data_IF_035659482246
#
_entry.id   IF_035659482246
#
_cell.length_a   1.000
_cell.length_b   1.000
_cell.length_c   1.000
_cell.angle_alpha   90.00
_cell.angle_beta   90.00
_cell.angle_gamma   90.00
#
_symmetry.space_group_name_H-M   'P 1'
#
loop_
_entity.id
_entity.type
_entity.pdbx_description
1 polymer ?
#
# COMPACT_ATOMS: atom_id res chain seq x y z
N UNK A 1 13.84 -3.97 -0.56
CA UNK A 1 12.59 -2.90 -0.30
C UNK A 1 11.64 -4.22 0.25
N UNK A 2 10.95 -3.57 0.98
CA UNK A 2 9.68 -4.33 1.52
C UNK A 2 8.65 -3.75 1.39
N UNK A 3 7.34 -4.80 0.67
CA UNK A 3 6.45 -4.09 0.53
C UNK A 3 5.49 -4.09 1.84
N UNK A 4 4.25 -3.42 1.55
CA UNK A 4 3.54 -2.25 2.83
C UNK A 4 3.32 -2.98 4.01
N UNK A 5 2.80 -4.71 3.72
CA UNK A 5 2.51 -5.98 5.18
C UNK A 5 3.93 -6.19 5.76
N UNK A 6 5.12 -6.52 4.88
CA UNK A 6 6.15 -6.60 5.97
C UNK A 6 6.66 -5.31 6.14
N UNK A 7 6.75 -4.02 6.00
CA UNK A 7 7.03 -2.63 6.61
C UNK A 7 6.28 -2.64 7.52
N UNK A 8 4.78 -2.92 7.64
CA UNK A 8 4.17 -2.93 8.85
C UNK A 8 4.62 -3.73 10.02
N UNK A 9 5.07 -4.88 9.70
CA UNK A 9 5.83 -6.18 10.79
C UNK A 9 6.90 -5.48 11.23
N UNK A 10 7.86 -5.44 10.64
CA UNK A 10 9.02 -4.74 10.93
C UNK A 10 8.53 -3.12 11.51
N UNK A 11 8.05 -2.76 11.37
CA UNK A 11 7.64 -1.33 12.24
C UNK A 11 6.80 -1.73 13.47
N UNK A 12 6.28 -2.75 13.47
CA UNK A 12 5.19 -3.34 14.30
C UNK A 12 3.96 -2.34 14.42
N UNK A 13 3.57 -2.21 13.12
CA UNK A 13 2.39 -1.09 13.21
C UNK A 13 1.18 -1.85 13.03
N UNK A 14 0.45 -1.39 13.04
CA UNK A 14 -1.09 -2.23 12.53
C UNK A 14 -1.46 -2.31 11.30
N UNK A 15 -1.89 -3.18 10.20
CA UNK A 15 -2.00 -2.77 9.02
C UNK A 15 -2.95 -1.61 8.43
N UNK A 16 -3.01 -0.75 7.52
CA UNK A 16 -3.33 0.54 7.47
C UNK A 16 -3.16 1.63 8.17
N UNK A 17 -2.19 1.54 9.17
CA UNK A 17 -1.32 2.77 9.67
C UNK A 17 -0.08 2.69 8.83
N UNK A 18 0.40 4.25 9.14
CA UNK A 18 1.65 4.77 8.70
C UNK A 18 2.87 4.38 9.54
N UNK A 19 3.99 3.27 8.71
CA UNK A 19 5.18 2.99 9.54
C UNK A 19 6.05 4.21 10.04
N UNK A 20 5.92 5.52 9.34
CA UNK A 20 6.64 6.38 9.89
C UNK A 20 6.40 7.30 10.44
N UNK A 21 4.79 7.50 10.90
CA UNK A 21 3.84 8.39 12.16
C UNK A 21 2.80 7.57 12.15
N UNK A 22 2.74 8.40 13.37
CA UNK A 22 1.59 7.90 14.27
C UNK A 22 0.18 8.28 13.78
N UNK A 23 -0.06 8.51 12.79
CA UNK A 23 -1.21 8.93 11.59
C UNK A 23 -2.43 7.55 11.94
N UNK A 24 -3.45 7.28 12.20
CA UNK A 24 -4.57 6.42 12.44
C UNK A 24 -4.89 5.90 10.77
N UNK A 25 -5.57 5.02 10.63
CA UNK A 25 -5.90 4.28 9.44
C UNK A 25 -7.20 5.44 9.01
N UNK A 26 -8.18 5.99 9.94
CA UNK A 26 -9.56 6.71 9.79
C UNK A 26 -8.60 8.15 9.94
N UNK A 27 -7.49 8.39 9.96
CA UNK A 27 -6.91 9.54 9.80
C UNK A 27 -5.80 10.01 8.49
N UNK A 28 -5.45 9.24 7.63
CA UNK A 28 -4.95 9.27 6.38
C UNK A 28 -4.79 10.20 5.27
N UNK A 29 -6.14 10.46 5.54
CA UNK A 29 -6.61 11.46 4.74
C UNK A 29 -5.83 13.16 5.09
N UNK A 30 -5.82 12.89 6.42
CA UNK A 30 -5.20 14.60 6.69
C UNK A 30 -3.65 14.67 5.69
N UNK A 31 -4.02 16.00 5.29
CA UNK A 31 -2.74 16.59 4.42
C UNK A 31 -2.00 16.90 5.39
N UNK A 32 -1.73 17.02 6.91
CA UNK A 32 -0.45 17.46 7.45
C UNK A 32 0.20 16.41 7.85
N UNK A 33 1.82 16.39 8.04
CA UNK A 33 2.64 15.44 8.68
C UNK A 33 2.15 14.84 10.13
N UNK A 34 1.41 13.51 10.07
CA UNK A 34 1.12 13.34 11.63
C UNK A 34 2.72 13.15 12.38
N UNK A 35 2.51 13.01 13.70
CA UNK A 35 3.84 13.00 14.84
C UNK A 35 4.64 12.12 14.11
N UNK A 36 5.81 11.89 14.05
CA UNK A 36 6.82 11.10 13.73
C UNK A 36 6.79 10.00 14.91
N UNK A 37 6.94 8.70 13.90
CA UNK A 37 7.04 7.23 15.10
C UNK A 37 8.64 7.49 15.41
N UNK A 38 8.45 7.24 16.46
CA UNK A 38 10.31 6.70 16.77
C UNK A 38 9.84 5.17 17.48
N UNK A 39 11.50 4.14 17.72
CA UNK A 39 11.54 3.21 17.98
C UNK A 39 11.27 3.37 19.54
N UNK A 40 11.25 4.81 20.50
CA UNK A 40 10.84 4.79 21.96
C UNK A 40 9.24 5.03 22.52
N UNK A 41 8.85 5.25 21.36
CA UNK A 41 7.23 5.48 21.47
C UNK A 41 6.92 4.21 20.79
N UNK A 42 7.21 3.40 19.56
CA UNK A 42 7.00 1.89 19.28
C UNK A 42 7.08 0.65 20.57
N UNK A 43 8.33 0.83 21.82
CA UNK A 43 8.41 0.07 22.86
C UNK A 43 7.48 0.23 23.51
N UNK A 44 7.53 1.93 23.82
CA UNK A 44 6.28 2.22 25.05
C UNK A 44 5.06 1.85 24.77
N UNK A 45 3.87 1.65 23.62
CA UNK A 45 3.25 0.84 23.00
C UNK A 45 3.26 -0.26 23.28
N UNK A 46 4.70 -1.18 22.67
CA UNK A 46 4.37 -1.85 22.80
C UNK A 46 4.55 -2.65 24.46
N UNK A 47 5.00 -2.29 25.22
CA UNK A 47 5.36 -2.50 26.37
C UNK A 47 3.67 -2.31 27.40
N UNK A 48 2.80 -1.09 26.74
CA UNK A 48 1.68 -0.76 27.68
C UNK A 48 0.81 -1.68 26.86
N UNK A 49 0.45 -2.12 25.44
CA UNK A 49 -0.16 -3.14 25.01
C UNK A 49 0.28 -4.51 25.22
N UNK A 50 -0.49 -5.10 26.32
CA UNK A 50 -0.24 -6.46 26.37
C UNK A 50 -0.62 -7.04 25.04
N UNK A 51 0.35 -7.23 24.52
CA UNK A 51 0.36 -7.62 22.45
C UNK A 51 0.12 -9.19 22.58
N UNK A 52 -0.99 -9.91 23.21
CA UNK A 52 -1.52 -11.18 22.70
C UNK A 52 -2.23 -11.08 21.47
N UNK A 53 -2.70 -10.36 21.04
CA UNK A 53 -4.03 -10.31 19.84
C UNK A 53 -2.88 -9.84 18.63
N UNK A 54 -1.53 -10.03 18.23
CA UNK A 54 -0.89 -9.47 17.44
C UNK A 54 -0.46 -10.77 16.58
N UNK A 55 0.20 -11.23 16.86
CA UNK A 55 0.89 -12.77 17.23
C UNK A 55 0.94 -12.95 18.45
N UNK A 56 0.65 -14.37 18.60
CA UNK A 56 0.47 -15.41 20.05
C UNK A 56 1.73 -15.28 21.05
N UNK A 57 2.27 -14.24 21.98
CA UNK A 57 3.17 -13.97 22.71
C UNK A 57 3.81 -12.72 22.80
N UNK A 58 4.49 -12.55 23.50
CA UNK A 58 5.35 -11.55 24.08
C UNK A 58 6.25 -11.27 22.81
N UNK A 59 5.81 -10.26 21.83
CA UNK A 59 6.46 -9.54 20.71
C UNK A 59 7.78 -8.97 21.36
N UNK A 60 9.09 -9.21 21.24
CA UNK A 60 10.63 -8.34 21.36
C UNK A 60 10.70 -8.00 20.01
N UNK A 61 10.74 -7.05 19.29
CA UNK A 61 11.33 -6.88 17.83
C UNK A 61 12.61 -6.98 17.89
N UNK A 62 13.01 -7.04 16.99
CA UNK A 62 14.89 -7.40 16.18
C UNK A 62 16.10 -6.55 16.80
N UNK A 63 15.29 -5.06 17.12
CA UNK A 63 16.02 -3.72 16.66
C UNK A 63 15.62 -3.03 18.30
N UNK A 64 14.97 -3.51 18.97
CA UNK A 64 14.53 -3.48 20.38
C UNK A 64 16.33 -3.38 21.15
N UNK A 65 17.48 -4.48 20.94
CA UNK A 65 18.44 -4.31 21.35
C UNK A 65 19.72 -3.08 20.82
N UNK A 66 18.92 -2.30 19.33
CA UNK A 66 19.23 -1.49 18.56
C UNK A 66 19.58 -0.02 19.03
N UNK A 67 19.78 0.94 19.72
CA UNK A 67 19.14 1.89 20.27
C UNK A 67 19.72 3.14 19.55
N UNK A 68 20.87 2.87 18.74
CA UNK A 68 21.14 4.08 17.32
C UNK A 68 19.92 4.15 16.37
N UNK A 69 19.71 2.76 15.88
CA UNK A 69 19.04 2.96 14.55
C UNK A 69 17.19 2.57 14.91
N UNK A 70 16.86 4.03 14.28
CA UNK A 70 15.64 3.93 14.22
C UNK A 70 14.72 3.40 12.89
N UNK A 71 14.48 2.19 13.08
CA UNK A 71 13.57 1.29 12.01
C UNK A 71 12.55 2.14 11.17
N UNK A 72 12.00 3.27 11.77
CA UNK A 72 11.09 3.84 11.24
C UNK A 72 11.93 5.06 10.36
N UNK A 73 12.80 5.60 10.82
CA UNK A 73 13.64 6.32 9.51
C UNK A 73 14.30 5.44 8.32
N UNK A 74 14.70 3.86 8.49
CA UNK A 74 15.09 3.12 7.42
C UNK A 74 14.09 2.61 6.60
N UNK A 75 12.65 2.25 6.79
CA UNK A 75 11.60 2.73 6.27
C UNK A 75 11.43 3.52 4.81
N UNK A 76 11.58 2.94 3.34
CA UNK A 76 11.57 3.46 2.29
C UNK A 76 9.45 3.72 2.50
N UNK A 77 9.17 4.75 1.95
CA UNK A 77 7.54 4.70 1.41
C UNK A 77 7.30 3.71 0.44
N UNK A 78 6.74 2.72 0.30
CA UNK A 78 6.25 2.02 -0.64
C UNK A 78 6.11 2.51 -1.72
N UNK A 79 6.56 3.45 -2.37
CA UNK A 79 6.08 4.17 -3.85
C UNK A 79 5.41 3.46 -4.41
N UNK A 80 5.54 1.92 -5.30
CA UNK A 80 5.21 1.46 -5.89
C UNK A 80 3.72 1.18 -5.66
N UNK A 81 3.12 0.07 -4.69
CA UNK A 81 2.34 -0.38 -4.41
C UNK A 81 1.21 0.31 -3.78
N UNK A 82 1.56 1.80 -2.76
CA UNK A 82 0.93 2.75 -1.95
C UNK A 82 0.51 3.81 -3.43
N UNK A 83 1.12 4.57 -3.67
CA UNK A 83 0.84 5.54 -4.95
C UNK A 83 1.04 4.86 -6.66
N UNK A 84 1.86 4.66 -7.17
CA UNK A 84 1.41 3.95 -8.27
C UNK A 84 0.10 3.00 -8.44
N UNK A 85 0.15 2.24 -7.68
CA UNK A 85 -1.19 1.04 -8.21
C UNK A 85 -2.21 1.57 -7.62
N UNK A 86 -2.06 2.28 -6.39
CA UNK A 86 -3.25 3.07 -5.70
C UNK A 86 -3.62 4.33 -5.78
N UNK A 87 -3.06 4.76 -6.90
CA UNK A 87 -3.80 5.83 -7.88
C UNK A 87 -3.89 5.63 -9.32
N UNK A 88 -3.25 4.52 -9.89
CA UNK A 88 -4.00 4.05 -10.90
C UNK A 88 -5.06 3.07 -10.97
N UNK A 89 -5.71 2.71 -9.50
CA UNK A 89 -6.93 1.57 -9.23
C UNK A 89 -7.77 2.82 -8.90
N UNK A 90 -7.12 3.82 -8.68
CA UNK A 90 -8.81 4.92 -8.86
C UNK A 90 -8.84 5.43 -9.70
N UNK A 91 -8.09 5.90 -10.45
CA UNK A 91 -7.54 6.42 -12.16
C UNK A 91 -9.30 5.15 -12.84
N UNK A 92 -8.87 4.24 -12.78
CA UNK A 92 -9.66 3.25 -13.60
C UNK A 92 -10.98 3.21 -13.12
N UNK A 93 -11.03 3.05 -12.11
CA UNK A 93 -12.46 3.01 -10.97
C UNK A 93 -13.24 4.53 -11.21
N UNK A 94 -12.36 5.79 -11.62
CA UNK A 94 -13.26 7.12 -11.73
C UNK A 94 -13.72 7.14 -13.37
N UNK A 95 -12.97 7.14 -14.22
CA UNK A 95 -12.72 6.43 -15.61
C UNK A 95 -14.62 5.41 -15.52
N UNK A 96 -13.96 4.35 -14.96
CA UNK A 96 -15.52 3.53 -15.47
C UNK A 96 -16.90 4.28 -14.74
N UNK A 97 -16.95 5.03 -14.07
CA UNK A 97 -17.50 5.87 -13.02
C UNK A 97 -18.18 7.07 -14.00
N UNK A 98 -17.09 7.38 -14.62
CA UNK A 98 -17.72 8.43 -16.20
C UNK A 98 -18.35 7.83 -17.26
N UNK A 99 -17.48 6.38 -17.64
CA UNK A 99 -17.83 6.42 -19.05
C UNK A 99 -18.92 5.53 -19.06
N UNK A 100 -18.17 4.70 -17.87
CA UNK A 100 -19.34 3.03 -18.15
C UNK A 100 -18.37 2.05 -18.47
N UNK A 101 -18.56 0.88 -17.64
CA UNK A 101 -17.90 0.19 -18.25
C UNK A 101 -18.11 -0.34 -19.50
N UNK A 102 -19.34 -0.98 -20.06
CA UNK A 102 -19.38 -1.22 -21.45
C UNK A 102 -18.50 -0.54 -22.18
N UNK A 103 -18.78 1.14 -22.50
CA UNK A 103 -18.16 2.14 -23.19
C UNK A 103 -16.75 2.14 -22.93
N UNK A 104 -16.08 1.96 -21.75
CA UNK A 104 -14.64 1.76 -21.95
C UNK A 104 -13.96 0.29 -22.13
N UNK A 105 -14.25 -0.66 -22.10
CA UNK A 105 -14.37 -1.87 -22.78
C UNK A 105 -14.19 -1.60 -24.38
N UNK A 106 -15.36 -1.13 -24.63
CA UNK A 106 -15.37 -1.53 -26.62
C UNK A 106 -14.36 -0.32 -26.62
N UNK A 107 -13.62 1.03 -25.51
CA UNK A 107 -12.89 1.84 -26.56
C UNK A 107 -11.84 0.83 -26.27
N UNK A 108 -11.58 0.30 -25.35
CA UNK A 108 -10.03 -0.18 -25.19
C UNK A 108 -9.79 -1.77 -26.33
N UNK A 109 -10.89 -2.68 -26.68
CA UNK A 109 -11.18 -3.42 -27.70
C UNK A 109 -10.68 -2.55 -28.81
N UNK A 110 -11.19 -1.36 -29.29
CA UNK A 110 -11.11 -0.92 -30.41
C UNK A 110 -9.64 -0.03 -30.39
N UNK A 111 -8.74 0.11 -29.46
CA UNK A 111 -7.01 0.34 -29.60
C UNK A 111 -6.51 -0.65 -30.83
N UNK A 112 -5.93 0.12 -31.87
CA UNK A 112 -4.92 -0.39 -32.75
C UNK A 112 -4.22 -1.93 -32.00
N UNK A 113 -3.29 -2.66 -32.41
CA UNK A 113 -2.63 -3.68 -31.56
C UNK A 113 -1.40 -2.56 -31.67
N UNK A 114 -0.43 -2.15 -30.83
CA UNK A 114 0.66 -1.24 -30.75
C UNK A 114 1.88 -2.91 -29.94
N UNK A 115 3.35 -2.39 -30.59
CA UNK A 115 4.11 -3.22 -30.58
C UNK A 115 4.59 -3.43 -28.59
N UNK A 116 4.99 -4.63 -28.00
CA UNK A 116 4.73 -4.28 -26.25
C UNK A 116 3.87 -3.98 -25.80
N UNK A 117 2.48 -3.92 -25.58
CA UNK A 117 0.96 -3.58 -25.01
C UNK A 117 0.03 -4.90 -25.68
N UNK A 118 -0.09 -5.33 -23.94
CA UNK A 118 -0.96 -6.52 -24.47
C UNK A 118 -2.81 -6.28 -24.94
N UNK A 119 -3.16 -7.05 -25.46
CA UNK A 119 -4.60 -6.21 -26.01
C UNK A 119 -5.91 -7.00 -24.92
N UNK A 120 -6.45 -6.03 -24.95
CA UNK A 120 -7.78 -6.75 -23.63
C UNK A 120 -8.63 -6.86 -24.53
N UNK A 121 -9.15 -8.03 -25.15
CA UNK A 121 -10.02 -8.73 -26.04
C UNK A 121 -12.16 -8.47 -25.32
N UNK A 122 -11.95 -8.93 -23.87
CA UNK A 122 -12.63 -8.61 -22.97
C UNK A 122 -12.85 -7.70 -22.55
N UNK A 123 -12.38 -6.18 -23.00
CA UNK A 123 -11.67 -5.34 -21.90
C UNK A 123 -11.11 -5.37 -21.10
N UNK A 124 -11.14 -4.36 -19.85
CA UNK A 124 -10.14 -4.36 -18.22
C UNK A 124 -11.19 -4.61 -17.03
N UNK A 125 -12.41 -3.97 -17.59
CA UNK A 125 -13.43 -4.09 -16.20
C UNK A 125 -13.58 -5.97 -15.47
N UNK A 126 -13.44 -7.00 -17.05
CA UNK A 126 -13.63 -8.26 -16.50
C UNK A 126 -12.58 -8.76 -16.01
N UNK A 127 -11.58 -8.02 -15.56
CA UNK A 127 -10.08 -8.23 -14.78
C UNK A 127 -10.61 -8.34 -13.35
N UNK A 128 -10.43 -9.42 -12.86
CA UNK A 128 -10.88 -9.32 -10.89
C UNK A 128 -9.61 -9.68 -10.38
N UNK A 129 -8.19 -9.68 -10.61
CA UNK A 129 -7.26 -9.27 -10.16
C UNK A 129 -6.24 -9.06 -11.39
N UNK A 130 -5.75 -8.58 -11.18
CA UNK A 130 -4.65 -7.44 -12.34
C UNK A 130 -3.38 -8.05 -11.76
N UNK A 131 -2.85 -8.23 -12.34
CA UNK A 131 -0.74 -8.82 -12.27
C UNK A 131 -0.31 -7.70 -12.38
N UNK A 132 0.75 -8.11 -11.80
CA UNK A 132 2.08 -6.54 -12.44
C UNK A 132 1.85 -6.65 -13.60
N UNK A 133 2.03 -7.48 -14.43
CA UNK A 133 1.97 -7.16 -15.85
C UNK A 133 1.31 -6.82 -16.48
N UNK A 134 0.00 -7.27 -16.47
CA UNK A 134 -1.15 -6.63 -16.92
C UNK A 134 -1.62 -5.13 -16.59
N UNK A 135 -1.14 -4.69 -15.15
CA UNK A 135 -0.60 -3.38 -14.66
C UNK A 135 0.32 -2.51 -15.79
N UNK A 136 1.17 -3.05 -16.10
CA UNK A 136 2.46 -2.73 -16.98
C UNK A 136 1.95 -2.03 -18.31
N UNK A 137 0.77 -2.92 -18.85
CA UNK A 137 -0.13 -3.12 -20.34
C UNK A 137 -1.53 -2.25 -20.25
N UNK A 138 -1.99 -1.61 -18.81
CA UNK A 138 -2.84 -0.85 -18.67
C UNK A 138 -2.81 0.64 -18.67
N UNK A 139 -1.91 0.69 -17.25
CA UNK A 139 -1.50 2.05 -17.06
C UNK A 139 0.09 2.74 -18.17
#
# INVERSE_FOLDING_TARGET
VADYPEQCLVSCTKYGMCPKCQCKANELEYPGPGPPRTQVWTYSVIKDACLEDVVGGKYEPFWAGLPLMDIHQCIAPDILHQLYQGVFKHLVNWVQEVVGNEELDEWIWALPPVSGVCSFHNGISALTQVSEVEHKHIA
#
